data_IF_730134174423
#
_entry.id   IF_730134174423
#
_cell.length_a   1.000
_cell.length_b   1.000
_cell.length_c   1.000
_cell.angle_alpha   90.00
_cell.angle_beta   90.00
_cell.angle_gamma   90.00
#
_symmetry.space_group_name_H-M   'P 1'
#
loop_
_entity.id
_entity.type
_entity.pdbx_description
1 polymer ?
#
# COMPACT_ATOMS: atom_id res chain seq x y z
N UNK A 1 -18.83 -15.73 26.48
CA UNK A 1 -17.90 -15.39 25.88
C UNK A 1 -18.25 -14.15 25.00
N UNK A 2 -18.33 -12.96 25.56
CA UNK A 2 -18.53 -11.66 24.74
C UNK A 2 -19.06 -11.63 23.05
N UNK A 3 -19.92 -11.46 22.78
CA UNK A 3 -19.47 -11.28 20.90
C UNK A 3 -19.09 -9.91 20.72
N UNK A 4 -17.82 -9.70 20.05
CA UNK A 4 -17.79 -8.49 19.98
C UNK A 4 -17.32 -8.26 18.21
N UNK A 5 -18.50 -7.29 18.07
CA UNK A 5 -17.65 -6.82 16.44
C UNK A 5 -16.77 -5.62 16.09
N UNK A 6 -15.81 -5.74 15.29
CA UNK A 6 -14.68 -5.29 14.34
C UNK A 6 -15.33 -3.90 13.91
N UNK A 7 -14.90 -2.40 13.72
CA UNK A 7 -15.27 -1.38 13.45
C UNK A 7 -15.31 -1.47 11.97
N UNK A 8 -14.63 -2.51 11.12
CA UNK A 8 -14.67 -2.52 9.85
C UNK A 8 -15.96 -2.33 8.84
N UNK A 9 -16.39 -2.01 7.73
CA UNK A 9 -17.03 -1.87 7.27
C UNK A 9 -16.49 -2.04 5.77
N UNK A 10 -17.28 -3.04 5.03
CA UNK A 10 -16.84 -3.39 4.02
C UNK A 10 -18.12 -3.21 3.02
N UNK A 11 -17.48 -2.41 1.68
CA UNK A 11 -18.75 -2.09 0.33
C UNK A 11 -17.95 -2.02 -1.31
N UNK A 12 -19.02 -1.75 -1.58
CA UNK A 12 -18.68 -2.06 -3.63
C UNK A 12 -18.77 -0.82 -4.14
N UNK A 13 -17.91 0.39 -4.69
CA UNK A 13 -18.23 1.05 -5.47
C UNK A 13 -18.08 0.63 -6.84
N UNK A 14 -19.13 1.19 -7.43
CA UNK A 14 -19.22 1.56 -9.52
C UNK A 14 -18.34 2.75 -9.52
N UNK A 15 -17.42 2.72 -10.75
CA UNK A 15 -16.47 3.20 -11.09
C UNK A 15 -15.77 3.43 -12.34
N UNK A 16 -15.23 4.22 -13.27
CA UNK A 16 -15.14 4.21 -14.50
C UNK A 16 -13.28 4.26 -14.23
N UNK A 17 -12.63 3.32 -14.49
CA UNK A 17 -11.11 3.32 -15.19
C UNK A 17 -10.64 3.22 -16.23
N UNK A 18 -9.89 3.97 -17.28
CA UNK A 18 -9.74 4.04 -18.11
C UNK A 18 -10.62 3.88 -19.18
N UNK A 19 -11.95 4.28 -19.09
CA UNK A 19 -12.94 4.49 -19.97
C UNK A 19 -13.73 2.92 -19.67
N UNK A 20 -13.28 2.12 -18.58
CA UNK A 20 -13.69 0.91 -18.81
C UNK A 20 -14.97 1.07 -17.06
N UNK A 21 -16.03 0.27 -17.08
CA UNK A 21 -16.71 0.01 -15.44
C UNK A 21 -15.89 -1.24 -14.95
N UNK A 22 -15.77 -0.71 -13.82
CA UNK A 22 -15.12 -1.50 -12.51
C UNK A 22 -16.43 -1.59 -11.39
N UNK A 23 -15.99 -2.54 -10.77
CA UNK A 23 -16.59 -2.77 -9.11
C UNK A 23 -15.22 -2.98 -8.70
N UNK A 24 -15.21 -1.85 -7.65
CA UNK A 24 -14.00 -2.00 -6.55
C UNK A 24 -15.10 -2.18 -5.48
N UNK A 25 -14.57 -3.17 -4.47
CA UNK A 25 -14.49 -3.63 -3.19
C UNK A 25 -13.00 -2.59 -2.11
N UNK A 26 -13.47 -2.38 -1.54
CA UNK A 26 -12.99 -1.39 -0.44
C UNK A 26 -13.40 -1.52 1.02
N UNK A 27 -12.88 -1.57 1.90
CA UNK A 27 -12.96 -1.28 3.62
C UNK A 27 -12.64 -0.09 4.02
N UNK A 28 -13.74 0.59 4.82
CA UNK A 28 -13.17 1.82 5.82
C UNK A 28 -13.78 1.57 7.13
N UNK A 29 -12.71 2.44 8.00
CA UNK A 29 -13.39 2.19 9.59
C UNK A 29 -12.55 3.88 10.07
N UNK A 30 -12.95 3.98 11.23
CA UNK A 30 -12.86 5.44 12.02
C UNK A 30 -13.79 6.56 11.07
N UNK A 31 -13.23 7.99 11.59
CA UNK A 31 -13.37 8.98 10.93
C UNK A 31 -12.68 10.17 10.83
N UNK A 32 -12.68 11.57 10.34
CA UNK A 32 -11.85 12.70 10.35
C UNK A 32 -11.09 12.02 9.03
N UNK A 33 -9.87 12.96 9.25
CA UNK A 33 -8.77 12.81 7.46
C UNK A 33 -9.15 11.31 7.05
N UNK A 34 -9.58 11.72 5.45
CA UNK A 34 -9.10 10.14 4.73
C UNK A 34 -7.83 10.01 4.75
N UNK A 35 -7.61 8.76 4.78
CA UNK A 35 -6.17 7.73 4.86
C UNK A 35 -6.52 6.55 4.02
N UNK A 36 -6.07 6.99 2.65
CA UNK A 36 -6.24 5.93 1.61
C UNK A 36 -4.98 5.08 1.56
N UNK A 37 -5.42 3.51 1.55
CA UNK A 37 -4.52 2.35 1.74
C UNK A 37 -4.15 1.54 0.78
N UNK A 38 -2.58 1.52 0.22
CA UNK A 38 -2.65 0.65 -1.33
C UNK A 38 -1.99 -0.60 -0.62
N UNK A 39 -2.62 -1.67 -0.79
CA UNK A 39 -1.48 -2.83 -1.00
C UNK A 39 -0.58 -2.90 -1.26
N UNK A 40 0.19 -4.43 -1.18
CA UNK A 40 1.36 -4.94 -2.06
C UNK A 40 0.67 -5.27 -3.39
N UNK A 41 1.89 -6.30 -3.78
CA UNK A 41 1.30 -6.58 -5.40
C UNK A 41 0.50 -8.51 -4.32
N UNK A 42 0.15 -8.62 -6.02
CA UNK A 42 -0.75 -9.79 -5.59
C UNK A 42 -1.35 -10.06 -3.91
N UNK A 43 -1.36 -8.93 -3.09
CA UNK A 43 -1.99 -8.64 -1.69
C UNK A 43 -3.35 -8.67 -2.05
N UNK A 44 -4.20 -7.76 -0.94
CA UNK A 44 -5.36 -7.41 -1.21
C UNK A 44 -5.43 -6.39 0.00
N UNK A 45 -6.91 -5.57 0.40
CA UNK A 45 -6.95 -4.42 1.31
C UNK A 45 -6.87 -5.07 2.92
N UNK A 46 -6.93 -6.31 3.44
CA UNK A 46 -6.74 -6.96 4.38
C UNK A 46 -5.49 -7.02 5.30
N UNK A 47 -4.31 -6.51 4.71
CA UNK A 47 -3.31 -5.78 4.73
C UNK A 47 -3.28 -4.77 6.28
N UNK A 48 -4.61 -4.32 5.89
CA UNK A 48 -4.49 -2.88 6.65
C UNK A 48 -5.57 -3.16 7.48
N UNK A 49 -5.62 -4.08 8.08
CA UNK A 49 -7.27 -4.30 9.01
C UNK A 49 -6.61 -3.94 10.08
N UNK A 50 -5.19 -4.08 10.77
CA UNK A 50 -5.09 -4.08 12.58
C UNK A 50 -4.73 -2.09 12.09
N UNK A 51 -4.39 -1.18 11.10
CA UNK A 51 -4.59 -0.21 11.41
C UNK A 51 -6.62 0.26 11.51
N UNK A 52 -7.24 -0.47 11.01
CA UNK A 52 -8.37 0.10 10.98
C UNK A 52 -9.29 0.06 12.46
N UNK A 53 -8.66 -1.37 13.31
CA UNK A 53 -8.71 -1.43 14.29
C UNK A 53 -8.03 -0.75 15.27
N UNK A 54 -7.18 -0.07 14.76
CA UNK A 54 -6.40 0.93 16.05
C UNK A 54 -7.23 2.35 16.49
N UNK A 55 -7.67 2.67 17.53
CA UNK A 55 -8.37 3.46 18.16
C UNK A 55 -7.53 4.38 17.77
N UNK A 56 -6.54 4.65 18.01
CA UNK A 56 -5.54 5.91 18.08
C UNK A 56 -5.76 6.37 16.85
N UNK A 57 -5.59 5.65 15.48
CA UNK A 57 -5.58 5.65 14.24
C UNK A 57 -7.11 6.12 14.16
N UNK A 58 -8.21 5.17 14.25
CA UNK A 58 -9.55 5.98 13.80
C UNK A 58 -10.44 6.85 14.48
N UNK A 59 -9.68 7.60 15.60
CA UNK A 59 -10.13 8.45 16.17
C UNK A 59 -9.93 9.61 15.29
N UNK A 60 -8.66 9.83 14.65
CA UNK A 60 -8.91 10.89 13.96
C UNK A 60 -8.61 11.01 12.41
N UNK A 61 -9.16 9.70 11.68
CA UNK A 61 -8.22 9.44 10.39
C UNK A 61 -9.67 8.52 10.00
N UNK A 62 -10.54 8.38 8.88
CA UNK A 62 -10.98 7.22 8.09
C UNK A 62 -10.10 6.97 7.35
N UNK A 63 -9.71 5.63 7.48
CA UNK A 63 -9.08 4.75 6.93
C UNK A 63 -9.54 4.00 5.94
N UNK A 64 -9.37 3.97 4.88
CA UNK A 64 -10.01 3.29 3.55
C UNK A 64 -9.13 2.29 2.76
N UNK A 65 -9.04 1.16 2.84
CA UNK A 65 -8.68 0.49 1.91
C UNK A 65 -9.24 -0.56 0.98
N UNK A 66 -8.36 -0.09 -0.56
CA UNK A 66 -9.76 -0.95 -1.62
C UNK A 66 -8.41 -1.93 -2.23
N UNK A 67 -9.60 -3.00 -2.92
CA UNK A 67 -9.00 -3.81 -4.01
C UNK A 67 -9.08 -3.52 -5.03
N UNK A 68 -7.07 -3.28 -5.75
CA UNK A 68 -7.07 -2.83 -7.16
C UNK A 68 -7.87 -3.68 -7.89
N UNK A 69 -8.57 -3.46 -8.98
CA UNK A 69 -9.05 -4.11 -9.93
C UNK A 69 -8.15 -5.46 -10.14
N UNK A 70 -8.75 -6.64 -10.15
CA UNK A 70 -8.21 -8.07 -10.20
C UNK A 70 -7.97 -8.89 -9.09
N UNK A 71 -7.95 -7.77 -8.00
CA UNK A 71 -7.69 -7.87 -6.54
C UNK A 71 -8.82 -8.47 -5.48
N UNK A 72 -8.69 -9.39 -4.52
CA UNK A 72 -9.50 -9.26 -3.13
C UNK A 72 -10.56 -9.68 -3.94
N UNK A 73 -11.70 -8.75 -3.68
CA UNK A 73 -12.81 -8.74 -3.88
C UNK A 73 -13.73 -8.25 -5.07
N UNK A 74 -12.32 -6.86 -5.33
CA UNK A 74 -12.78 -5.98 -6.65
C UNK A 74 -12.44 -7.43 -8.08
N UNK A 75 -13.43 -6.88 -8.68
CA UNK A 75 -13.83 -7.92 -10.20
C UNK A 75 -12.72 -7.63 -10.58
N UNK A 76 -12.59 -8.47 -11.64
CA UNK A 76 -11.21 -7.64 -13.16
C UNK A 76 -12.81 -7.08 -14.37
N UNK A 77 -11.88 -6.43 -14.86
CA UNK A 77 -13.34 -5.64 -16.19
C UNK A 77 -13.74 -7.12 -16.99
N UNK A 78 -14.65 -6.56 -17.69
CA UNK A 78 -15.05 -7.20 -18.44
C UNK A 78 -14.46 -8.03 -19.69
N UNK A 79 -14.60 -8.99 -20.23
CA UNK A 79 -13.72 -9.63 -21.19
C UNK A 79 -12.55 -9.84 -20.97
N UNK A 80 -12.33 -10.21 -19.23
CA UNK A 80 -10.43 -10.04 -18.67
C UNK A 80 -10.46 -11.35 -19.02
N UNK A 81 -11.13 -12.82 -19.63
CA UNK A 81 -10.60 -14.14 -19.52
C UNK A 81 -9.49 -14.40 -21.03
N UNK A 82 -9.64 -13.27 -21.99
CA UNK A 82 -9.08 -13.40 -23.03
C UNK A 82 -7.97 -12.42 -22.75
N UNK A 83 -7.44 -11.65 -21.60
CA UNK A 83 -6.59 -10.57 -21.65
C UNK A 83 -5.54 -11.34 -20.66
N UNK A 84 -4.15 -11.02 -20.39
CA UNK A 84 -3.03 -11.08 -19.20
C UNK A 84 -3.34 -9.52 -18.81
N UNK A 85 -3.67 -9.84 -17.43
CA UNK A 85 -3.51 -8.33 -16.48
C UNK A 85 -1.81 -7.77 -15.81
N UNK A 86 -1.92 -7.42 -16.63
CA UNK A 86 -0.85 -6.17 -16.49
C UNK A 86 -1.05 -4.38 -15.53
N UNK A 87 -0.07 -4.63 -14.53
CA UNK A 87 -0.55 -3.17 -13.76
C UNK A 87 0.73 -1.91 -14.41
N UNK A 88 0.56 -0.92 -15.19
CA UNK A 88 1.23 -0.01 -15.83
C UNK A 88 1.02 1.49 -14.41
N UNK A 89 1.68 2.12 -14.82
CA UNK A 89 2.03 3.08 -13.71
C UNK A 89 0.35 4.00 -14.21
N UNK A 90 0.42 4.36 -15.61
CA UNK A 90 -1.22 4.99 -15.88
C UNK A 90 -2.03 4.09 -14.92
N UNK A 91 -2.37 3.12 -15.20
CA UNK A 91 -3.58 1.80 -14.63
C UNK A 91 -3.42 2.33 -13.70
N UNK A 92 -2.32 2.04 -12.73
CA UNK A 92 -2.49 2.57 -10.94
C UNK A 92 -2.86 3.66 -11.00
N UNK A 93 -2.28 4.66 -10.96
CA UNK A 93 -2.90 6.85 -11.09
C UNK A 93 -4.15 6.81 -10.96
N UNK A 94 -4.51 6.09 -12.75
CA UNK A 94 -6.46 6.69 -13.10
C UNK A 94 -7.07 5.64 -11.74
N UNK A 95 -6.92 3.99 -11.08
CA UNK A 95 -7.37 4.03 -10.55
C UNK A 95 -7.44 4.64 -9.15
N UNK A 96 -6.28 4.97 -8.53
CA UNK A 96 -6.44 5.55 -7.42
C UNK A 96 -7.29 6.99 -7.41
N UNK A 97 -7.01 7.83 -8.77
CA UNK A 97 -7.51 9.05 -8.90
C UNK A 97 -9.06 8.98 -9.01
N UNK A 98 -9.51 7.85 -9.85
CA UNK A 98 -10.98 7.42 -9.91
C UNK A 98 -11.81 7.04 -8.33
N UNK A 99 -11.04 6.44 -7.77
CA UNK A 99 -11.42 6.00 -6.43
C UNK A 99 -11.56 7.28 -5.60
N UNK A 100 -10.72 7.95 -5.50
CA UNK A 100 -10.77 8.87 -4.63
C UNK A 100 -11.78 9.99 -4.84
N UNK A 101 -11.76 10.17 -6.18
CA UNK A 101 -13.08 10.57 -6.66
C UNK A 101 -14.46 10.39 -6.33
N UNK A 102 -15.04 9.27 -7.07
CA UNK A 102 -15.52 8.29 -6.34
C UNK A 102 -16.33 8.45 -5.13
N UNK A 103 -15.10 8.78 -3.87
CA UNK A 103 -16.08 8.94 -2.81
C UNK A 103 -15.75 10.22 -2.19
N UNK A 104 -15.65 11.10 -3.56
CA UNK A 104 -15.49 12.37 -2.87
C UNK A 104 -14.43 13.11 -1.73
N UNK A 105 -13.06 12.49 -1.69
CA UNK A 105 -12.20 12.32 -1.02
C UNK A 105 -11.43 13.86 -1.29
N UNK A 106 -11.70 14.56 -0.26
CA UNK A 106 -10.82 16.18 0.05
C UNK A 106 -9.62 15.47 0.59
N UNK A 107 -8.26 16.08 -0.73
CA UNK A 107 -7.73 16.04 -0.31
C UNK A 107 -6.77 14.72 0.68
N UNK A 108 -6.83 13.61 0.35
CA UNK A 108 -7.01 12.74 1.41
C UNK A 108 -5.35 12.46 1.67
N UNK A 109 -4.39 11.95 2.41
CA UNK A 109 -3.43 11.35 3.26
C UNK A 109 -3.50 9.76 2.37
N UNK A 110 -2.25 9.91 1.89
CA UNK A 110 -2.34 8.17 1.14
C UNK A 110 -0.77 7.89 1.77
N UNK A 111 -1.24 6.40 2.10
CA UNK A 111 -0.02 5.19 2.18
C UNK A 111 -0.39 4.12 1.28
N UNK A 112 1.19 3.45 0.92
CA UNK A 112 1.02 2.71 0.48
C UNK A 112 2.56 1.63 0.92
N UNK A 113 2.27 -0.03 0.29
CA UNK A 113 3.55 -0.40 0.48
C UNK A 113 3.97 -1.00 -0.62
N UNK A 114 5.12 -1.21 -1.10
CA UNK A 114 5.84 -1.86 -2.24
C UNK A 114 5.02 -1.48 -3.56
N UNK A 115 4.60 -2.04 -4.07
CA UNK A 115 4.29 -1.47 -5.27
C UNK A 115 3.20 -0.37 -4.79
N UNK A 116 2.32 -0.34 -4.02
CA UNK A 116 2.10 1.15 -3.23
C UNK A 116 2.84 2.34 -2.91
N UNK A 117 3.90 1.78 -2.42
CA UNK A 117 5.35 2.73 -1.88
C UNK A 117 5.96 3.65 -3.15
N UNK A 118 5.96 2.41 -4.49
CA UNK A 118 6.74 2.88 -5.54
C UNK A 118 5.71 3.90 -6.43
N UNK A 119 3.88 3.42 -6.32
CA UNK A 119 3.18 4.76 -7.08
C UNK A 119 3.12 6.10 -6.43
N UNK A 120 3.09 5.94 -4.78
CA UNK A 120 3.59 7.05 -4.12
C UNK A 120 4.66 8.02 -4.37
N UNK A 121 5.66 8.04 -4.73
CA UNK A 121 6.62 8.57 -5.88
C UNK A 121 6.05 9.34 -7.20
N UNK A 122 5.52 8.50 -7.75
CA UNK A 122 4.56 8.85 -8.76
C UNK A 122 3.68 9.94 -8.20
N UNK A 123 2.81 9.92 -7.52
CA UNK A 123 1.38 10.48 -7.44
C UNK A 123 2.21 11.54 -6.73
N UNK A 124 3.74 12.30 -6.07
CA UNK A 124 4.05 13.00 -5.89
C UNK A 124 4.83 13.82 -6.68
N UNK A 125 5.29 13.26 -7.98
CA UNK A 125 5.61 14.04 -8.72
C UNK A 125 4.51 14.62 -9.66
N UNK A 126 3.42 14.10 -10.35
CA UNK A 126 2.48 14.56 -10.62
C UNK A 126 1.11 14.36 -10.51
N UNK A 127 0.89 14.68 -8.93
CA UNK A 127 -0.67 14.64 -8.50
C UNK A 127 -0.21 15.49 -7.16
N UNK A 128 0.92 15.96 -6.89
CA UNK A 128 0.76 16.31 -5.22
C UNK A 128 -0.25 17.48 -4.74
N UNK A 129 -0.91 18.16 -5.68
CA UNK A 129 -1.54 19.28 -4.92
C UNK A 129 -3.10 18.41 -4.43
N UNK A 130 -3.36 17.02 -4.92
CA UNK A 130 -4.25 16.22 -5.13
C UNK A 130 -4.55 15.45 -3.44
N UNK A 131 -3.39 15.84 -3.18
CA UNK A 131 -3.02 15.04 -1.33
C UNK A 131 -2.57 15.90 -0.70
N UNK A 132 -2.81 15.43 1.00
CA UNK A 132 -2.63 16.29 1.85
C UNK A 132 -1.58 15.77 2.67
N UNK A 133 -0.78 14.48 2.52
CA UNK A 133 0.73 13.57 2.59
C UNK A 133 0.29 12.50 2.04
N UNK A 134 1.36 12.22 1.60
CA UNK A 134 1.69 10.73 0.76
C UNK A 134 3.00 10.09 1.45
N UNK A 135 2.75 8.62 2.16
CA UNK A 135 3.34 7.78 2.86
C UNK A 135 3.96 6.19 2.19
N UNK A 136 4.79 6.75 1.29
CA UNK A 136 5.75 5.44 0.53
C UNK A 136 6.15 4.54 1.57
N UNK A 137 5.57 2.89 2.03
CA UNK A 137 6.19 2.29 2.96
C UNK A 137 6.76 1.71 1.91
N UNK A 138 7.72 0.91 1.82
CA UNK A 138 8.81 -0.14 1.36
C UNK A 138 9.20 0.64 -0.09
N UNK A 139 9.29 1.76 -0.24
CA UNK A 139 9.27 2.64 -1.70
C UNK A 139 10.77 3.11 -2.09
N UNK A 140 10.96 2.92 -2.86
CA UNK A 140 12.25 3.29 -3.73
C UNK A 140 11.80 3.51 -5.43
N UNK A 141 12.90 4.54 -5.75
CA UNK A 141 12.66 4.67 -7.57
C UNK A 141 12.94 3.25 -8.44
N UNK A 142 13.72 2.88 -7.74
CA UNK A 142 13.93 1.50 -8.29
C UNK A 142 14.46 0.33 -7.32
N UNK A 143 14.24 -1.03 -7.66
CA UNK A 143 14.89 -1.98 -6.96
C UNK A 143 15.36 -2.99 -7.98
N UNK A 144 16.45 -3.58 -7.93
CA UNK A 144 17.14 -4.77 -8.72
C UNK A 144 16.14 -5.94 -8.40
N UNK A 145 15.45 -6.38 -9.37
CA UNK A 145 15.03 -7.37 -9.57
C UNK A 145 15.67 -9.27 -8.98
N UNK A 146 15.31 -9.98 -7.92
CA UNK A 146 16.09 -10.75 -7.46
C UNK A 146 15.37 -12.18 -7.73
N UNK A 147 14.25 -11.95 -8.45
CA UNK A 147 13.32 -13.45 -8.38
C UNK A 147 13.17 -13.45 -9.93
N UNK A 148 12.89 -14.18 -10.94
CA UNK A 148 12.28 -14.79 -11.65
C UNK A 148 10.97 -14.74 -11.56
N UNK A 149 9.89 -14.03 -12.52
CA UNK A 149 8.66 -13.85 -12.39
C UNK A 149 8.22 -15.37 -13.77
N UNK A 150 9.21 -15.27 -14.30
CA UNK A 150 8.27 -16.51 -15.28
C UNK A 150 7.45 -17.57 -14.65
N UNK A 151 7.78 -18.12 -13.86
CA UNK A 151 7.41 -19.43 -13.57
C UNK A 151 6.18 -18.82 -12.49
N UNK A 152 5.67 -17.80 -12.15
CA UNK A 152 4.65 -17.14 -11.31
C UNK A 152 3.62 -17.19 -12.02
N UNK A 153 2.88 -17.57 -13.27
CA UNK A 153 1.91 -17.69 -13.85
C UNK A 153 2.17 -19.22 -14.50
N UNK A 154 1.98 -19.99 -13.70
CA UNK A 154 1.85 -21.90 -14.03
C UNK A 154 0.77 -21.84 -14.09
N UNK A 155 0.01 -22.86 -14.84
CA UNK A 155 -1.58 -23.50 -14.70
C UNK A 155 -1.69 -24.76 -14.00
N UNK A 156 0.23 -25.55 -13.64
CA UNK A 156 -0.03 -26.29 -13.23
C UNK A 156 0.40 -26.36 -12.46
N UNK A 157 0.32 -25.36 -10.82
CA UNK A 157 0.92 -25.34 -9.99
C UNK A 157 -0.41 -24.03 -9.50
N UNK A 158 -0.13 -24.26 -8.17
CA UNK A 158 -0.92 -23.46 -7.29
C UNK A 158 -0.29 -22.07 -7.09
N UNK A 159 -0.65 -20.63 -7.73
CA UNK A 159 -0.28 -19.79 -7.58
C UNK A 159 0.08 -18.93 -6.78
N UNK A 160 -1.00 -19.07 -5.40
CA UNK A 160 -1.19 -18.47 -4.48
C UNK A 160 -0.05 -18.77 -3.57
N UNK A 161 0.12 -20.19 -3.66
CA UNK A 161 0.57 -21.04 -2.50
C UNK A 161 2.40 -20.45 -2.91
N UNK A 162 2.80 -20.37 -4.42
CA UNK A 162 3.92 -19.80 -4.67
C UNK A 162 4.18 -18.82 -4.27
N UNK A 163 3.12 -17.85 -4.42
CA UNK A 163 3.44 -16.16 -4.31
C UNK A 163 3.89 -16.39 -2.80
N UNK A 164 2.99 -17.06 -2.04
CA UNK A 164 3.47 -17.09 -0.25
C UNK A 164 4.74 -17.78 -0.28
N UNK A 165 5.41 -18.44 -0.37
CA UNK A 165 6.55 -19.33 -0.32
C UNK A 165 7.45 -18.26 -0.82
N UNK A 166 7.49 -17.46 -1.91
CA UNK A 166 8.48 -16.42 -2.56
C UNK A 166 8.56 -15.13 -1.33
N UNK A 167 7.43 -14.63 -1.02
CA UNK A 167 7.45 -13.70 0.20
C UNK A 167 7.52 -13.76 1.25
N UNK A 168 7.41 -15.13 1.71
CA UNK A 168 7.86 -16.10 2.63
C UNK A 168 9.23 -15.22 3.64
N UNK A 169 10.36 -15.60 2.85
CA UNK A 169 11.93 -14.67 3.03
C UNK A 169 11.85 -13.31 3.31
N UNK A 170 10.68 -12.13 3.14
CA UNK A 170 10.68 -11.12 2.72
C UNK A 170 10.03 -10.33 4.18
N UNK A 171 9.69 -11.65 4.83
CA UNK A 171 9.04 -11.03 6.35
C UNK A 171 10.16 -11.28 7.66
N UNK A 172 10.07 -10.15 8.47
CA UNK A 172 11.18 -10.12 9.18
C UNK A 172 11.26 -11.57 10.75
N UNK A 173 12.46 -11.71 10.97
CA UNK A 173 12.63 -12.76 11.89
C UNK A 173 11.71 -12.43 13.23
N UNK A 174 11.58 -11.65 13.20
CA UNK A 174 11.51 -10.73 14.46
C UNK A 174 9.71 -10.60 14.70
N UNK A 175 9.09 -11.14 13.63
CA UNK A 175 7.89 -10.88 13.35
C UNK A 175 6.59 -12.09 14.43
N UNK A 176 6.05 -11.36 14.88
CA UNK A 176 4.93 -12.38 15.47
C UNK A 176 4.41 -13.98 14.83
N UNK A 177 4.08 -15.20 15.34
CA UNK A 177 4.00 -16.24 14.09
C UNK A 177 3.07 -15.86 13.88
N UNK A 178 1.85 -15.81 14.23
CA UNK A 178 0.46 -15.24 13.60
C UNK A 178 0.35 -13.77 12.61
N UNK A 179 0.78 -12.94 12.89
CA UNK A 179 0.88 -12.02 12.08
C UNK A 179 1.41 -12.47 10.96
N UNK A 180 2.98 -13.65 11.00
CA UNK A 180 3.65 -13.90 9.97
C UNK A 180 2.64 -15.13 8.85
N UNK A 181 1.29 -15.88 9.56
CA UNK A 181 1.10 -17.09 8.84
C UNK A 181 -0.30 -15.91 8.59
N UNK A 182 -0.15 -14.96 9.11
CA UNK A 182 -1.74 -14.18 8.56
C UNK A 182 -1.39 -13.43 6.92
N UNK A 183 -0.30 -12.52 7.47
CA UNK A 183 0.24 -12.26 5.84
C UNK A 183 0.22 -13.52 4.81
N UNK A 184 1.42 -14.59 5.23
CA UNK A 184 1.30 -16.04 4.47
C UNK A 184 0.28 -16.17 3.52
N UNK A 185 -1.09 -16.15 4.37
CA UNK A 185 -2.76 -16.55 3.77
C UNK A 185 -3.19 -15.51 3.33
N UNK A 186 -3.01 -13.96 3.21
CA UNK A 186 -3.33 -13.39 2.30
C UNK A 186 -3.01 -13.49 1.02
N UNK A 187 -1.41 -13.76 0.95
CA UNK A 187 -0.51 -14.61 -0.63
C UNK A 187 -1.29 -15.40 -1.41
N UNK A 188 -1.63 -16.79 -0.41
CA UNK A 188 -1.93 -17.72 -0.87
C UNK A 188 -3.71 -17.26 -1.59
N UNK A 189 -4.06 -16.67 -1.02
CA UNK A 189 -5.47 -16.11 -1.88
C UNK A 189 -5.52 -15.26 -3.11
N UNK A 190 -4.26 -14.88 -3.50
CA UNK A 190 -4.17 -14.25 -4.97
C UNK A 190 -4.79 -14.61 -6.10
N UNK A 191 -5.05 -14.02 -6.69
CA UNK A 191 -5.74 -14.64 -8.09
C UNK A 191 -4.67 -14.91 -9.11
N UNK A 192 -5.15 -15.67 -9.90
CA UNK A 192 -4.02 -16.43 -11.11
C UNK A 192 -3.36 -15.15 -11.84
N UNK A 193 -2.08 -15.24 -11.98
CA UNK A 193 -1.56 -13.98 -12.66
C UNK A 193 -1.06 -12.94 -11.70
N UNK A 194 -2.19 -12.58 -11.20
CA UNK A 194 -2.12 -11.58 -10.72
C UNK A 194 -0.92 -10.75 -10.09
N UNK A 195 -0.17 -11.41 -9.29
CA UNK A 195 1.25 -11.18 -8.67
C UNK A 195 2.21 -10.43 -9.51
N UNK A 196 2.47 -11.49 -10.72
CA UNK A 196 3.00 -11.12 -12.22
C UNK A 196 2.96 -10.44 -12.66
N UNK A 197 1.37 -10.07 -12.91
CA UNK A 197 0.76 -8.69 -13.56
C UNK A 197 1.40 -7.31 -12.79
N UNK A 198 0.89 -7.20 -11.61
CA UNK A 198 2.05 -6.33 -10.53
C UNK A 198 2.84 -6.26 -11.01
N UNK A 199 3.81 -7.08 -10.78
CA UNK A 199 5.02 -7.23 -10.60
C UNK A 199 5.57 -6.14 -12.08
N UNK A 200 4.56 -6.18 -13.03
CA UNK A 200 5.01 -5.55 -14.45
C UNK A 200 5.57 -3.98 -14.00
N UNK A 201 4.30 -3.46 -13.44
CA UNK A 201 5.03 -2.35 -12.68
C UNK A 201 6.20 -2.16 -12.12
N UNK A 202 6.67 -2.93 -11.61
CA UNK A 202 8.18 -2.74 -10.61
C UNK A 202 9.31 -2.52 -11.73
N UNK A 203 9.18 -3.84 -12.79
CA UNK A 203 10.31 -4.35 -13.32
C UNK A 203 10.27 -3.62 -15.17
N UNK A 204 9.04 -3.24 -15.50
CA UNK A 204 8.86 -2.62 -16.94
C UNK A 204 8.46 -1.10 -16.61
N UNK A 205 7.47 -0.38 -15.95
CA UNK A 205 7.32 0.28 -16.24
C UNK A 205 7.28 1.42 -15.02
N UNK A 206 7.50 1.03 -13.92
CA UNK A 206 7.49 1.77 -13.00
C UNK A 206 8.56 2.64 -12.47
N UNK A 207 9.89 2.60 -13.15
CA UNK A 207 11.35 2.97 -12.89
C UNK A 207 11.43 4.76 -13.09
N UNK A 208 11.33 5.09 -11.83
CA UNK A 208 11.63 6.79 -11.53
C UNK A 208 12.87 7.02 -11.36
N UNK A 209 14.20 6.29 -11.71
CA UNK A 209 15.42 6.69 -11.67
C UNK A 209 15.19 8.15 -12.50
N UNK A 210 15.99 9.28 -12.05
CA UNK A 210 16.23 10.40 -12.87
C UNK A 210 15.00 11.27 -13.24
N UNK A 211 14.21 11.09 -12.22
CA UNK A 211 12.56 11.17 -12.39
C UNK A 211 12.54 11.87 -11.37
N UNK A 212 12.73 12.25 -10.10
CA UNK A 212 12.25 11.98 -8.74
C UNK A 212 12.26 13.98 -8.44
N UNK A 213 13.59 14.67 -9.21
CA UNK A 213 13.85 16.16 -8.56
C UNK A 213 12.55 17.33 -8.96
N UNK A 214 11.43 16.63 -9.85
CA UNK A 214 10.08 17.43 -9.89
C UNK A 214 9.30 17.36 -8.57
N UNK A 215 9.31 16.69 -7.33
CA UNK A 215 8.59 16.57 -6.18
C UNK A 215 9.17 17.43 -5.22
N UNK A 216 7.68 18.27 -5.17
CA UNK A 216 7.29 19.05 -4.38
C UNK A 216 6.87 18.69 -2.90
N UNK A 217 7.73 18.64 -2.00
CA UNK A 217 7.73 17.95 -0.97
C UNK A 217 6.96 19.23 0.07
N UNK A 218 6.85 20.50 -0.11
CA UNK A 218 7.29 22.17 0.23
C UNK A 218 5.12 21.72 -0.31
N UNK A 219 4.61 21.27 -1.34
CA UNK A 219 3.38 21.20 -1.89
C UNK A 219 2.86 20.36 -0.86
N UNK A 220 2.99 18.77 -1.09
CA UNK A 220 2.72 17.74 -0.23
C UNK A 220 3.78 16.60 0.57
N UNK A 221 3.98 17.26 1.62
CA UNK A 221 5.00 16.07 2.48
C UNK A 221 4.72 14.51 2.29
N UNK A 222 6.26 14.30 1.99
CA UNK A 222 6.25 13.35 1.70
C UNK A 222 7.32 12.23 2.74
N UNK A 223 6.85 10.51 3.25
CA UNK A 223 7.39 10.24 4.12
C UNK A 223 7.71 9.27 3.33
N UNK A 224 9.08 8.65 3.89
CA UNK A 224 9.29 6.98 3.35
C UNK A 224 9.41 6.19 5.03
N UNK A 225 9.20 5.24 4.64
CA UNK A 225 9.51 4.44 5.68
C UNK A 225 9.98 2.63 5.43
N UNK A 226 10.81 2.54 5.90
CA UNK A 226 11.41 0.99 5.14
C UNK A 226 11.94 -0.07 6.34
N UNK A 227 11.54 -0.86 6.21
CA UNK A 227 12.12 -2.08 7.39
C UNK A 227 13.53 -2.45 7.22
N UNK A 228 13.96 -2.45 8.08
CA UNK A 228 15.44 -3.03 8.02
C UNK A 228 15.58 -4.51 8.01
N UNK A 229 14.62 -5.43 7.52
CA UNK A 229 14.76 -6.70 6.84
C UNK A 229 13.91 -6.56 5.75
N UNK A 230 13.72 -5.23 4.76
CA UNK A 230 12.88 -5.58 3.88
C UNK A 230 14.69 -6.03 2.47
N UNK A 231 14.54 -6.96 1.98
CA UNK A 231 15.12 -8.15 0.96
C UNK A 231 14.63 -7.42 -0.68
N UNK A 232 13.35 -6.86 -0.70
CA UNK A 232 12.94 -6.33 -2.18
C UNK A 232 12.95 -4.77 -2.51
N UNK A 233 12.95 -4.09 -1.31
CA UNK A 233 13.31 -2.66 -1.61
C UNK A 233 14.34 -2.43 -0.14
N UNK A 234 15.14 -2.51 -0.02
CA UNK A 234 16.03 -2.18 0.70
C UNK A 234 16.31 -0.89 1.50
N UNK A 235 16.59 -0.92 2.65
CA UNK A 235 16.98 0.46 3.38
C UNK A 235 18.18 1.74 2.25
N UNK A 236 18.90 0.96 1.90
CA UNK A 236 19.73 1.85 0.89
C UNK A 236 19.00 2.46 -0.82
N UNK A 237 18.17 1.10 -0.62
CA UNK A 237 17.69 1.81 -1.87
C UNK A 237 16.57 3.00 -1.53
N UNK A 238 15.75 2.97 -0.73
CA UNK A 238 14.84 4.09 -0.10
C UNK A 238 15.79 5.15 0.20
N UNK A 239 17.18 4.94 1.11
CA UNK A 239 18.08 6.23 1.53
C UNK A 239 18.44 6.67 0.07
N UNK A 240 19.13 5.65 -1.02
CA UNK A 240 19.10 6.52 -2.21
C UNK A 240 17.85 7.60 -3.11
N UNK A 241 16.85 6.92 -2.63
CA UNK A 241 15.74 7.53 -3.24
C UNK A 241 15.52 8.95 -2.88
N UNK A 242 15.30 8.66 -1.09
CA UNK A 242 15.37 9.82 -0.49
C UNK A 242 16.03 11.01 -1.05
N UNK A 243 17.41 11.10 -0.87
CA UNK A 243 18.44 12.31 -1.31
C UNK A 243 18.40 12.55 -2.29
N UNK A 244 17.77 11.90 -3.42
CA UNK A 244 17.29 12.88 -5.05
C UNK A 244 16.24 13.58 -4.31
N UNK A 245 15.07 13.87 -3.56
CA UNK A 245 14.15 14.24 -3.58
C UNK A 245 14.05 15.57 -1.95
N UNK A 246 14.59 16.89 -2.35
CA UNK A 246 14.54 17.76 -0.95
C UNK A 246 13.21 17.74 -0.24
N UNK A 247 13.38 17.37 0.93
CA UNK A 247 12.51 17.80 2.18
C UNK A 247 11.51 15.97 2.28
N UNK A 248 12.63 15.13 1.53
CA UNK A 248 11.59 13.62 2.07
C UNK A 248 12.11 13.52 3.43
N UNK A 249 11.51 12.85 4.25
CA UNK A 249 11.47 12.56 5.77
C UNK A 249 11.24 10.80 5.61
N UNK A 250 12.45 10.60 5.89
CA UNK A 250 13.00 8.69 5.75
C UNK A 250 12.98 8.09 7.02
N UNK A 251 12.38 7.20 8.00
CA UNK A 251 12.65 6.24 8.75
C UNK A 251 12.86 4.79 8.60
N UNK A 252 13.98 4.21 9.11
CA UNK A 252 14.22 2.65 8.96
C UNK A 252 13.63 2.23 9.96
N UNK A 253 12.76 1.33 9.88
CA UNK A 253 11.98 0.54 10.71
C UNK A 253 13.04 -0.87 11.71
N UNK A 254 13.24 -0.41 12.28
CA UNK A 254 13.87 -1.78 13.22
C UNK A 254 12.65 -3.03 13.27
N UNK A 255 13.37 -3.98 12.99
CA UNK A 255 12.62 -5.34 13.34
C UNK A 255 11.95 -5.49 12.94
N UNK A 256 11.43 -5.23 11.26
CA UNK A 256 10.36 -4.90 10.39
C UNK A 256 11.02 -5.60 9.03
N UNK A 257 10.29 -6.26 7.94
CA UNK A 257 10.11 -6.74 6.65
C UNK A 257 9.62 -5.92 6.08
N UNK A 258 9.11 -6.32 5.50
CA UNK A 258 8.61 -5.66 3.63
C UNK A 258 6.92 -5.60 3.68
N UNK A 259 6.27 -6.16 5.13
CA UNK A 259 5.10 -6.32 4.89
C UNK A 259 4.33 -5.53 6.13
N UNK A 260 5.15 -4.36 7.00
CA UNK A 260 5.03 -3.89 8.53
C UNK A 260 4.05 -4.12 8.94
N UNK A 261 2.86 -3.15 8.08
CA UNK A 261 1.18 -3.52 8.47
C UNK A 261 0.59 -4.64 9.06
N UNK A 262 0.94 -5.72 8.39
CA UNK A 262 0.54 -7.14 8.85
C UNK A 262 1.19 -7.66 9.25
N UNK A 263 2.51 -7.95 8.89
CA UNK A 263 3.52 -8.50 9.59
C UNK A 263 4.28 -8.94 11.51
N UNK A 264 4.11 -7.19 11.62
CA UNK A 264 4.13 -6.81 12.80
C UNK A 264 3.37 -5.75 12.93
N UNK A 265 2.17 -5.41 12.79
CA UNK A 265 1.68 -4.40 13.38
C UNK A 265 2.00 -3.40 14.63
N UNK A 266 2.24 -3.89 15.33
CA UNK A 266 2.45 -2.97 17.24
C UNK A 266 3.43 -2.38 16.89
N UNK A 267 4.83 -2.84 15.93
CA UNK A 267 6.34 -2.40 15.90
C UNK A 267 6.11 -1.02 14.89
N UNK A 268 5.06 -1.69 13.36
CA UNK A 268 4.44 -0.49 12.41
C UNK A 268 4.19 0.97 13.33
N UNK A 269 3.03 0.46 13.70
CA UNK A 269 2.66 1.67 14.74
C UNK A 269 3.13 2.50 15.21
N UNK A 270 4.48 1.83 15.77
CA UNK A 270 5.38 2.85 16.42
C UNK A 270 5.89 3.85 15.86
N UNK A 271 6.28 3.85 14.53
CA UNK A 271 6.51 4.08 13.39
C UNK A 271 5.98 4.97 12.53
N UNK A 272 4.42 4.01 12.22
CA UNK A 272 3.32 5.44 11.86
C UNK A 272 2.92 6.46 12.46
N UNK A 273 2.69 6.26 13.86
CA UNK A 273 1.73 7.04 14.35
C UNK A 273 2.49 8.81 14.94
N UNK A 274 3.85 8.76 14.96
CA UNK A 274 4.57 10.06 14.37
C UNK A 274 4.05 10.68 13.07
N UNK A 275 4.28 9.83 12.28
CA UNK A 275 3.62 10.52 10.66
C UNK A 275 2.20 10.78 10.73
N UNK A 276 1.34 10.29 11.16
CA UNK A 276 -0.19 10.74 11.84
C UNK A 276 -0.47 11.81 12.52
N UNK A 277 0.68 11.85 13.15
CA UNK A 277 0.27 12.83 14.36
C UNK A 277 0.89 14.32 13.65
N UNK A 278 2.10 14.49 12.75
CA UNK A 278 2.39 15.38 12.16
C UNK A 278 1.11 15.91 11.38
N UNK A 279 1.24 14.68 10.21
CA UNK A 279 -0.07 15.35 9.06
C UNK A 279 -1.92 16.08 10.19
N UNK A 280 -1.75 15.16 11.17
CA UNK A 280 -3.27 15.95 11.95
C UNK A 280 -2.90 17.29 12.21
N UNK A 281 -1.58 17.63 12.87
CA UNK A 281 -1.45 18.40 13.40
C UNK A 281 -1.52 19.72 12.35
N UNK A 282 -0.55 19.41 11.20
CA UNK A 282 -1.39 20.52 9.87
C UNK A 282 -2.37 20.94 10.00
N UNK A 283 -3.24 20.07 10.16
CA UNK A 283 -4.90 20.19 9.92
C UNK A 283 -5.90 20.46 11.29
N UNK A 284 -4.79 21.30 12.00
CA UNK A 284 -5.22 22.19 13.18
C UNK A 284 -5.80 20.75 14.36
N UNK A 285 -5.75 19.27 14.16
CA UNK A 285 -6.51 18.43 15.36
C UNK A 285 -5.48 17.94 16.48
N UNK A 286 -6.19 18.36 17.50
CA UNK A 286 -5.20 17.82 18.56
C UNK A 286 -4.51 16.51 18.62
N UNK A 287 -3.68 16.25 19.39
CA UNK A 287 -2.78 14.87 19.56
C UNK A 287 -3.91 13.74 19.93
N UNK A 288 -4.11 12.59 19.97
CA UNK A 288 -5.14 12.06 21.02
C UNK A 288 -4.82 12.06 22.13
N UNK A 289 -5.88 12.30 22.99
CA UNK A 289 -5.73 11.93 24.54
C UNK A 289 -5.51 10.75 24.83
N UNK A 290 -4.26 10.94 25.90
CA UNK A 290 -3.82 9.50 26.20
C UNK A 290 -5.17 8.92 27.09
N UNK A 291 -5.72 7.97 27.11
CA UNK A 291 -6.79 7.17 27.76
C UNK A 291 -6.05 6.53 28.68
N UNK A 292 -5.86 7.51 30.04
CA UNK A 292 -5.58 6.76 31.30
C UNK A 292 -5.94 5.77 31.41
#
# INVERSE_FOLDING_TARGET
MSVEFEPIVGRYVRLEIAGRPHRIYFEEAGQGIPLVCLHTAGADNRQYRHLMCDDAVTARFRVIAFDLPWHGKSYPPEGWQDTEYQLTTERYVQSILAFCEALALDRPALIGCSIGGRIVLELARLHAARFRALIGVEAADFQQPWYDTAWLHRGDVHGGEVCAALVSGLVAPQSPPAHRHETLWQYMQSGPGVFRGDLYFYRVDGDLRGRLGGIRTDVCPLYLLTGEYDFSCTPDDTLRTAAAIAGAQVTIMREVGHFPMSENPRQFRGYLLPVLDAIAAREGLPPPQETI
#
